data_IF_105606446977
#
_entry.id   IF_105606446977
#
_cell.length_a   1.000
_cell.length_b   1.000
_cell.length_c   1.000
_cell.angle_alpha   90.00
_cell.angle_beta   90.00
_cell.angle_gamma   90.00
#
_symmetry.space_group_name_H-M   'P 1'
#
loop_
_entity.id
_entity.type
_entity.pdbx_description
1 polymer ?
#
# COMPACT_ATOMS: atom_id res chain seq x y z
N UNK A 1 69.88 39.65 -23.56
CA UNK A 1 68.87 39.43 -23.92
C UNK A 1 68.34 38.05 -23.59
N UNK A 2 67.24 38.52 -22.33
CA UNK A 2 66.09 37.54 -22.12
C UNK A 2 64.68 38.52 -21.70
N UNK A 3 63.94 38.73 -22.12
CA UNK A 3 62.72 39.33 -21.53
C UNK A 3 61.71 38.90 -20.28
N UNK A 4 61.64 39.25 -19.20
CA UNK A 4 61.13 38.65 -18.48
C UNK A 4 59.47 39.50 -18.63
N UNK A 5 58.33 38.70 -18.96
CA UNK A 5 56.78 39.01 -19.19
C UNK A 5 56.37 39.68 -17.72
N UNK A 6 55.47 40.74 -18.12
CA UNK A 6 54.52 41.20 -17.21
C UNK A 6 53.70 40.26 -16.46
N UNK A 7 53.67 39.89 -15.25
CA UNK A 7 52.88 39.44 -14.26
C UNK A 7 52.00 39.46 -13.47
N UNK A 8 51.87 41.20 -13.72
CA UNK A 8 50.30 41.90 -12.62
C UNK A 8 49.27 41.77 -12.80
N UNK A 9 49.00 41.65 -14.56
CA UNK A 9 47.58 41.72 -14.98
C UNK A 9 46.74 40.66 -14.91
N UNK A 10 46.96 39.32 -14.58
CA UNK A 10 46.49 37.97 -14.60
C UNK A 10 46.25 37.96 -12.90
N UNK A 11 46.58 38.58 -11.89
CA UNK A 11 46.10 38.03 -10.34
C UNK A 11 45.00 38.78 -10.52
N UNK A 12 45.07 39.97 -10.70
CA UNK A 12 43.38 40.98 -10.40
C UNK A 12 42.25 40.03 -10.78
N UNK A 13 42.93 40.00 -12.29
CA UNK A 13 41.44 39.49 -13.02
C UNK A 13 40.89 38.15 -12.58
N UNK A 14 41.84 37.29 -12.51
CA UNK A 14 41.06 35.71 -11.76
C UNK A 14 40.74 36.06 -10.55
N UNK A 15 40.47 37.34 -9.83
CA UNK A 15 40.02 37.62 -8.43
C UNK A 15 38.62 38.28 -8.30
N UNK A 16 38.92 39.07 -9.32
CA UNK A 16 36.86 39.85 -10.07
C UNK A 16 36.18 38.19 -10.67
N UNK A 17 37.17 37.58 -11.48
CA UNK A 17 36.38 36.12 -11.95
C UNK A 17 35.44 35.37 -11.23
N UNK A 18 36.29 35.20 -9.85
CA UNK A 18 35.95 34.14 -8.87
C UNK A 18 34.63 34.68 -7.81
N UNK A 19 34.94 36.54 -7.70
CA UNK A 19 33.26 37.13 -7.14
C UNK A 19 32.30 37.15 -8.00
N UNK A 20 32.39 37.17 -9.32
CA UNK A 20 31.50 37.60 -10.47
C UNK A 20 31.05 35.91 -10.40
N UNK A 21 31.15 34.59 -10.78
CA UNK A 21 31.04 33.55 -10.44
C UNK A 21 30.49 32.79 -8.85
N UNK A 22 31.07 33.44 -7.93
CA UNK A 22 30.01 33.64 -6.73
C UNK A 22 28.77 34.06 -6.45
N UNK A 23 28.59 35.40 -7.08
CA UNK A 23 27.34 36.78 -7.34
C UNK A 23 26.53 35.42 -8.19
N UNK A 24 27.30 35.03 -9.34
CA UNK A 24 26.23 34.12 -10.08
C UNK A 24 25.43 32.75 -9.64
N UNK A 25 26.51 32.20 -8.83
CA UNK A 25 26.16 31.14 -8.28
C UNK A 25 25.14 31.73 -6.98
N UNK A 26 24.82 32.36 -6.40
CA UNK A 26 24.21 32.79 -5.39
C UNK A 26 23.16 33.05 -5.51
N UNK A 27 22.81 33.77 -6.82
CA UNK A 27 22.41 34.30 -7.40
C UNK A 27 20.75 33.36 -8.05
N UNK A 28 21.50 32.27 -9.03
CA UNK A 28 20.41 31.09 -8.86
C UNK A 28 20.19 30.05 -7.60
N UNK A 29 21.07 30.19 -6.58
CA UNK A 29 20.65 29.13 -5.95
C UNK A 29 19.38 30.09 -4.83
N UNK A 30 19.59 31.16 -4.41
CA UNK A 30 18.50 31.98 -3.64
C UNK A 30 17.14 31.82 -3.97
N UNK A 31 17.01 32.32 -5.42
CA UNK A 31 15.65 31.57 -5.82
C UNK A 31 15.22 30.33 -5.95
N UNK A 32 16.06 29.73 -6.13
CA UNK A 32 15.45 28.40 -6.04
C UNK A 32 15.59 27.78 -5.07
N UNK A 33 16.29 27.74 -3.62
CA UNK A 33 16.08 27.05 -2.49
C UNK A 33 14.66 28.34 -2.19
N UNK A 34 14.07 29.16 -2.24
CA UNK A 34 13.20 29.75 -2.25
C UNK A 34 11.78 28.96 -2.89
N UNK A 35 11.86 28.91 -3.90
CA UNK A 35 10.59 28.17 -4.96
C UNK A 35 10.89 26.48 -4.04
N UNK A 36 12.12 26.16 -4.07
CA UNK A 36 11.68 24.87 -3.62
C UNK A 36 11.24 24.64 -1.85
N UNK A 37 11.42 25.38 -1.33
CA UNK A 37 10.82 26.10 0.12
C UNK A 37 9.01 25.96 0.08
N UNK A 38 8.87 27.29 -0.61
CA UNK A 38 7.63 27.54 -0.87
C UNK A 38 6.92 26.43 -1.45
N UNK A 39 7.26 25.59 -2.64
CA UNK A 39 6.29 24.21 -3.02
C UNK A 39 6.20 23.69 -1.92
N UNK A 40 7.60 23.60 -1.41
CA UNK A 40 7.16 21.72 -0.68
C UNK A 40 6.46 22.31 0.57
N UNK A 41 6.51 23.74 1.32
CA UNK A 41 4.80 24.13 2.04
C UNK A 41 3.82 24.40 1.46
N UNK A 42 3.85 24.40 0.24
CA UNK A 42 1.99 24.38 -0.13
C UNK A 42 2.05 22.88 0.00
N UNK A 43 2.98 21.62 -0.80
CA UNK A 43 2.11 20.48 -1.08
C UNK A 43 1.99 19.58 0.70
N UNK A 44 2.82 20.12 1.41
CA UNK A 44 2.52 19.56 3.01
C UNK A 44 1.26 19.94 3.20
N UNK A 45 1.14 21.19 3.20
CA UNK A 45 -0.38 21.57 3.64
C UNK A 45 -1.38 20.97 2.69
N UNK A 46 -1.30 20.70 1.75
CA UNK A 46 -2.09 19.65 0.76
C UNK A 46 -2.87 18.29 1.08
N UNK A 47 -1.33 17.87 1.41
CA UNK A 47 -0.95 16.18 2.32
C UNK A 47 -2.06 16.29 3.58
N UNK A 48 -1.47 17.33 4.49
CA UNK A 48 -1.95 17.45 6.05
C UNK A 48 -3.54 18.02 5.92
N UNK A 49 -3.96 18.74 5.15
CA UNK A 49 -5.47 18.39 4.48
C UNK A 49 -5.77 17.08 4.22
N UNK A 50 -5.59 16.71 3.16
CA UNK A 50 -6.18 15.64 3.09
C UNK A 50 -6.24 14.14 4.26
N UNK A 51 -4.76 14.51 4.94
CA UNK A 51 -4.83 13.21 5.76
C UNK A 51 -5.72 13.82 7.28
N UNK A 52 -5.73 15.23 7.11
CA UNK A 52 -6.67 15.52 8.17
C UNK A 52 -7.88 15.53 7.78
N UNK A 53 -8.24 15.64 6.55
CA UNK A 53 -10.02 15.13 6.00
C UNK A 53 -10.32 14.13 6.22
N UNK A 54 -9.60 12.85 6.37
CA UNK A 54 -9.52 11.73 6.43
C UNK A 54 -9.54 11.18 5.29
N UNK A 55 -8.77 11.21 4.29
CA UNK A 55 -8.12 10.29 3.38
C UNK A 55 -7.90 8.88 3.65
N UNK A 56 -7.60 8.69 4.68
CA UNK A 56 -7.91 7.55 5.20
C UNK A 56 -8.85 6.94 5.81
N UNK A 57 -9.93 7.48 5.72
CA UNK A 57 -11.52 6.85 6.53
C UNK A 57 -11.50 5.90 5.06
N UNK A 58 -11.45 4.66 5.79
CA UNK A 58 -12.11 3.19 5.30
C UNK A 58 -12.97 3.12 4.48
N UNK A 59 -12.89 3.04 3.55
CA UNK A 59 -14.37 3.00 1.97
C UNK A 59 -15.17 2.69 3.28
N UNK A 60 -16.30 3.26 3.52
CA UNK A 60 -17.60 2.59 3.82
C UNK A 60 -18.10 1.15 3.96
N UNK A 61 -17.33 0.41 4.44
CA UNK A 61 -17.85 -1.09 3.93
C UNK A 61 -18.76 -1.11 3.85
N UNK A 62 -19.16 -1.79 2.18
CA UNK A 62 -20.28 -2.28 2.09
C UNK A 62 -20.69 -3.99 1.96
N UNK A 63 -20.44 -4.32 3.37
CA UNK A 63 -20.38 -5.44 3.68
C UNK A 63 -21.38 -5.85 3.32
N UNK A 64 -21.61 -7.38 2.84
CA UNK A 64 -22.64 -8.21 2.75
C UNK A 64 -23.00 -8.23 4.27
N UNK A 65 -24.45 -8.54 4.10
CA UNK A 65 -25.12 -9.51 5.30
C UNK A 65 -24.27 -10.86 5.95
N UNK A 66 -23.56 -11.24 7.38
CA UNK A 66 -23.05 -12.16 8.05
C UNK A 66 -23.55 -12.86 7.78
N UNK A 67 -23.47 -14.23 6.69
CA UNK A 67 -23.68 -15.51 6.92
C UNK A 67 -23.21 -16.45 8.27
N UNK A 68 -24.46 -17.20 8.90
CA UNK A 68 -24.08 -17.53 10.41
C UNK A 68 -23.71 -19.25 9.46
N UNK A 69 -22.92 -19.90 9.56
CA UNK A 69 -22.85 -21.32 9.45
C UNK A 69 -22.76 -22.25 10.84
N UNK A 70 -23.97 -22.99 10.99
CA UNK A 70 -24.43 -23.65 11.87
C UNK A 70 -24.14 -25.29 12.14
N UNK A 71 -24.43 -25.88 12.77
CA UNK A 71 -23.72 -26.95 13.42
C UNK A 71 -24.59 -28.03 12.36
N UNK A 72 -25.24 -28.92 11.94
CA UNK A 72 -26.34 -29.86 11.14
C UNK A 72 -26.94 -28.87 9.91
N UNK A 73 -26.58 -28.09 9.68
CA UNK A 73 -27.07 -27.16 8.54
C UNK A 73 -26.93 -28.20 7.41
N UNK A 74 -27.49 -28.10 6.54
CA UNK A 74 -28.01 -29.18 5.29
C UNK A 74 -27.04 -28.35 4.00
N UNK A 75 -25.70 -28.36 4.57
CA UNK A 75 -24.76 -27.67 3.62
C UNK A 75 -23.85 -28.60 2.80
N UNK A 76 -24.20 -28.85 1.41
CA UNK A 76 -23.35 -29.51 0.97
C UNK A 76 -21.62 -28.98 0.61
N UNK A 77 -20.43 -29.74 0.53
CA UNK A 77 -19.62 -29.31 0.08
C UNK A 77 -19.43 -27.84 -0.64
N UNK A 78 -19.62 -28.45 -1.87
CA UNK A 78 -19.80 -27.35 -3.30
C UNK A 78 -20.75 -26.10 -2.86
N UNK A 79 -21.70 -26.43 -2.54
CA UNK A 79 -22.71 -25.59 -1.59
C UNK A 79 -21.66 -24.29 -1.02
N UNK A 80 -21.00 -24.98 0.41
CA UNK A 80 -20.25 -23.92 0.50
C UNK A 80 -18.76 -23.18 -0.02
N UNK A 81 -17.92 -24.07 -0.64
CA UNK A 81 -17.56 -23.56 -1.46
C UNK A 81 -17.84 -22.18 -2.53
N UNK A 82 -18.82 -22.80 -3.07
CA UNK A 82 -19.39 -21.41 -4.26
C UNK A 82 -19.90 -20.16 -3.25
N UNK A 83 -20.15 -20.58 -2.10
CA UNK A 83 -20.44 -19.33 -1.49
C UNK A 83 -19.82 -18.48 -0.26
N UNK A 84 -18.19 -19.48 -0.58
CA UNK A 84 -17.09 -18.30 -0.01
C UNK A 84 -16.62 -18.06 -2.06
N UNK A 85 -16.60 -18.29 -2.56
CA UNK A 85 -15.97 -17.75 -3.84
C UNK A 85 -17.12 -16.49 -3.98
N UNK A 86 -18.25 -16.49 -4.14
CA UNK A 86 -19.22 -15.36 -4.05
C UNK A 86 -18.27 -14.10 -2.97
N UNK A 87 -18.16 -14.77 -1.98
CA UNK A 87 -17.71 -13.68 -0.67
C UNK A 87 -16.25 -13.45 -0.73
N UNK A 88 -15.71 -13.56 -2.17
CA UNK A 88 -14.61 -13.21 -2.43
C UNK A 88 -13.27 -13.99 -1.24
N UNK A 89 -13.23 -15.09 -1.14
CA UNK A 89 -12.71 -15.57 -0.38
C UNK A 89 -11.58 -16.70 -1.54
N UNK A 90 -10.56 -16.80 -2.07
CA UNK A 90 -10.17 -17.65 -2.63
C UNK A 90 -9.70 -19.21 -2.44
N UNK A 91 -9.84 -20.23 -3.18
CA UNK A 91 -9.37 -21.28 -3.32
C UNK A 91 -7.87 -21.52 -3.05
N UNK A 92 -7.54 -22.50 -1.41
CA UNK A 92 -5.72 -22.62 -2.16
C UNK A 92 -5.26 -21.80 -0.57
N UNK A 93 -4.03 -21.83 -0.61
CA UNK A 93 -3.10 -21.09 -0.02
C UNK A 93 -2.60 -19.43 -0.68
N UNK A 94 -3.86 -18.67 -0.56
CA UNK A 94 -3.30 -17.29 -1.15
C UNK A 94 -2.68 -16.56 -0.40
N UNK A 95 -1.76 -16.14 -0.62
CA UNK A 95 -0.87 -15.56 0.43
C UNK A 95 -0.81 -13.90 0.98
N UNK A 96 -2.07 -13.27 0.39
CA UNK A 96 -2.09 -12.36 0.58
C UNK A 96 -3.43 -11.86 -0.49
N UNK A 97 -4.46 -12.66 0.38
CA UNK A 97 -6.22 -12.32 -0.26
C UNK A 97 -6.65 -11.12 0.96
N UNK A 98 -7.11 -10.21 0.53
CA UNK A 98 -8.41 -9.33 1.68
C UNK A 98 -9.07 -9.85 2.37
N UNK A 99 -9.56 -10.92 1.55
CA UNK A 99 -11.07 -11.56 2.60
C UNK A 99 -10.76 -12.94 3.55
N UNK A 100 -9.57 -13.56 2.78
CA UNK A 100 -8.95 -14.93 3.17
C UNK A 100 -8.95 -15.71 2.41
N UNK A 101 -9.05 -17.11 2.65
CA UNK A 101 -8.72 -18.16 1.66
C UNK A 101 -9.36 -19.63 2.41
N UNK A 102 -9.88 -20.33 1.70
CA UNK A 102 -10.50 -21.65 1.94
C UNK A 102 -9.50 -22.92 1.11
N UNK A 103 -9.65 -23.78 1.79
CA UNK A 103 -9.02 -25.33 1.18
C UNK A 103 -10.20 -26.21 1.65
N UNK A 104 -10.31 -27.06 0.45
CA UNK A 104 -11.26 -28.23 0.30
C UNK A 104 -10.50 -29.36 0.65
N UNK A 105 -10.86 -30.14 1.61
CA UNK A 105 -10.28 -31.47 1.78
C UNK A 105 -11.23 -32.34 1.24
N UNK A 106 -10.89 -33.47 1.21
CA UNK A 106 -12.36 -34.77 1.13
C UNK A 106 -13.55 -34.91 2.37
N UNK A 107 -13.74 -34.38 3.52
CA UNK A 107 -14.84 -34.98 4.36
C UNK A 107 -14.54 -33.45 5.00
N UNK A 108 -13.95 -32.15 4.63
CA UNK A 108 -13.67 -31.38 5.79
C UNK A 108 -13.19 -29.78 4.65
N UNK A 109 -14.08 -28.48 4.94
CA UNK A 109 -13.39 -27.19 4.36
C UNK A 109 -12.74 -26.57 5.25
N UNK A 110 -11.51 -26.18 5.30
CA UNK A 110 -10.70 -25.57 6.46
C UNK A 110 -10.97 -24.01 5.89
N UNK A 111 -11.08 -23.01 6.45
CA UNK A 111 -11.18 -21.56 6.26
C UNK A 111 -10.12 -20.86 6.97
N UNK A 112 -9.35 -19.87 6.09
CA UNK A 112 -8.77 -18.47 7.36
C UNK A 112 -9.63 -17.70 7.01
N UNK A 113 -9.95 -16.98 8.12
CA UNK A 113 -10.57 -15.81 7.76
C UNK A 113 -9.27 -15.00 7.75
N UNK A 114 -9.26 -13.57 7.58
CA UNK A 114 -8.07 -12.35 7.32
C UNK A 114 -8.82 -11.12 8.43
N UNK A 115 -10.44 -11.23 8.80
CA UNK A 115 -11.26 -10.29 9.63
C UNK A 115 -12.11 -10.98 10.35
N UNK A 116 -12.25 -10.28 12.06
CA UNK A 116 -13.79 -10.80 12.55
C UNK A 116 -12.62 -11.54 13.49
N UNK A 117 -13.35 -12.45 14.68
CA UNK A 117 -13.59 -12.83 16.52
C UNK A 117 -12.05 -13.78 15.84
N UNK A 118 -11.78 -14.31 14.85
CA UNK A 118 -11.09 -15.66 14.94
C UNK A 118 -10.14 -15.75 13.89
N UNK A 119 -9.48 -14.10 13.80
CA UNK A 119 -8.82 -13.80 12.58
C UNK A 119 -7.08 -14.87 12.56
N UNK A 120 -6.70 -14.80 11.50
CA UNK A 120 -5.94 -15.66 10.84
C UNK A 120 -5.29 -17.40 11.43
N UNK A 121 -6.61 -17.63 12.04
CA UNK A 121 -6.66 -19.23 12.71
C UNK A 121 -7.30 -19.91 11.68
N UNK A 122 -7.25 -21.30 11.70
CA UNK A 122 -7.39 -22.08 10.48
C UNK A 122 -8.83 -22.55 11.15
N UNK A 123 -10.16 -22.80 10.22
CA UNK A 123 -11.09 -22.81 11.13
C UNK A 123 -11.89 -24.41 10.21
N UNK A 124 -11.69 -25.59 11.08
CA UNK A 124 -11.90 -26.38 10.04
C UNK A 124 -13.65 -27.23 10.25
N UNK A 125 -14.51 -26.60 8.71
CA UNK A 125 -15.52 -27.46 8.95
C UNK A 125 -16.02 -28.57 8.66
N UNK A 126 -16.29 -29.27 9.30
CA UNK A 126 -16.50 -30.84 8.63
C UNK A 126 -18.03 -31.40 8.15
N UNK A 127 -17.90 -32.17 7.20
CA UNK A 127 -19.14 -32.29 6.41
C UNK A 127 -19.75 -33.93 6.70
N UNK A 128 -20.98 -34.15 7.41
CA UNK A 128 -21.00 -35.06 7.31
C UNK A 128 -22.01 -35.46 6.17
N UNK A 129 -21.10 -36.46 5.37
CA UNK A 129 -21.54 -37.23 4.03
C UNK A 129 -23.31 -37.21 4.13
N UNK A 130 -24.26 -36.86 3.53
CA UNK A 130 -26.09 -36.70 3.71
C UNK A 130 -25.95 -38.42 3.85
N UNK A 131 -26.33 -39.27 4.58
CA UNK A 131 -27.42 -40.19 4.00
C UNK A 131 -28.16 -40.53 3.37
N UNK A 132 -27.87 -41.03 2.22
CA UNK A 132 -28.28 -41.11 0.29
C UNK A 132 -29.73 -42.12 1.02
N UNK A 133 -31.26 -41.85 1.77
CA UNK A 133 -31.84 -42.01 2.10
C UNK A 133 -32.31 -43.45 1.12
N UNK A 134 -32.73 -44.69 1.48
CA UNK A 134 -32.95 -45.43 0.32
C UNK A 134 -34.65 -45.91 -0.25
N UNK A 135 -34.40 -44.70 -1.68
CA UNK A 135 -35.83 -44.99 -1.90
C UNK A 135 -36.75 -46.30 -2.53
#
# INVERSE_FOLDING_TARGET
>A
MSAYPERTGLWRKAGVCCKLGAILVTAVIAPFAVLTYNSYRSFAQLIDQQIAGGYLRSHAGLYAAPRIIEKGARLTKDQLASSLQRAGYAPGKASNIWNGSFQMRENSITILPRQGTETHQWIDVLISRASKAPG
#
